data_IF_760926624317
#
_entry.id   IF_760926624317
#
_cell.length_a   1.000
_cell.length_b   1.000
_cell.length_c   1.000
_cell.angle_alpha   90.00
_cell.angle_beta   90.00
_cell.angle_gamma   90.00
#
_symmetry.space_group_name_H-M   'P 1'
#
loop_
_entity.id
_entity.type
_entity.pdbx_description
1 polymer ?
#
# COMPACT_ATOMS: atom_id res chain seq x y z
N UNK A 1 5.09 4.20 6.99
CA UNK A 1 5.71 2.84 7.47
C UNK A 1 6.01 2.37 9.18
N UNK A 2 5.93 2.99 10.07
CA UNK A 2 5.88 2.68 11.39
C UNK A 2 4.37 2.25 11.42
N UNK A 3 3.37 3.23 11.02
CA UNK A 3 1.94 2.54 11.47
C UNK A 3 0.98 1.50 10.68
N UNK A 4 1.88 1.67 9.32
CA UNK A 4 1.20 0.35 8.41
C UNK A 4 1.48 -0.83 8.71
N UNK A 5 2.67 -1.11 9.04
CA UNK A 5 3.17 -2.40 9.14
C UNK A 5 3.45 -3.04 10.29
N UNK A 6 3.15 -1.86 12.12
CA UNK A 6 2.95 -2.50 12.96
C UNK A 6 4.41 -2.87 13.68
N UNK A 7 5.35 -1.60 13.89
CA UNK A 7 6.67 -1.97 14.36
C UNK A 7 7.47 -2.68 13.23
N UNK A 8 7.80 -1.73 12.10
CA UNK A 8 9.02 -2.05 11.21
C UNK A 8 10.44 -2.01 11.39
N UNK A 9 10.56 -3.36 10.50
CA UNK A 9 11.96 -3.63 10.74
C UNK A 9 12.53 -3.98 9.33
N UNK A 10 13.12 -4.13 8.96
CA UNK A 10 14.38 -3.96 7.35
C UNK A 10 13.41 -5.48 6.44
N UNK A 11 13.70 -6.03 7.36
CA UNK A 11 12.84 -7.50 6.45
C UNK A 11 11.21 -7.13 6.24
N UNK A 12 10.22 -6.80 6.66
CA UNK A 12 9.23 -6.02 6.38
C UNK A 12 9.27 -5.48 5.22
N UNK A 13 10.10 -4.60 4.74
CA UNK A 13 10.78 -3.89 3.34
C UNK A 13 11.15 -4.59 2.36
N UNK A 14 11.76 -5.28 3.01
CA UNK A 14 12.21 -6.18 1.73
C UNK A 14 11.36 -7.39 1.13
N UNK A 15 10.52 -7.95 2.08
CA UNK A 15 9.58 -8.58 1.47
C UNK A 15 8.22 -8.32 1.26
N UNK A 16 7.83 -6.85 1.86
CA UNK A 16 7.06 -6.66 0.90
C UNK A 16 7.31 -5.09 0.62
N UNK A 17 8.14 -5.30 -0.55
CA UNK A 17 8.80 -4.62 -0.85
C UNK A 17 7.16 -3.13 -1.79
N UNK A 18 6.94 -4.02 -2.88
CA UNK A 18 5.54 -3.44 -3.46
C UNK A 18 4.93 -2.36 -2.68
N UNK A 19 4.68 -2.66 -1.37
CA UNK A 19 3.59 -2.01 -0.56
C UNK A 19 4.37 -1.19 0.28
N UNK A 20 5.33 -1.18 -0.05
CA UNK A 20 6.31 -0.13 0.82
C UNK A 20 7.05 1.24 -0.47
N UNK A 21 6.74 0.56 -2.03
CA UNK A 21 6.89 1.57 -2.94
C UNK A 21 5.01 2.34 -3.12
N UNK A 22 4.21 1.76 -2.70
CA UNK A 22 2.30 2.25 -2.77
C UNK A 22 2.90 3.32 -1.94
N UNK A 23 3.31 3.07 -0.24
CA UNK A 23 3.70 3.94 0.73
C UNK A 23 4.30 5.17 0.00
N UNK A 24 5.68 5.06 -0.60
CA UNK A 24 6.24 6.35 -1.02
C UNK A 24 5.87 7.14 -2.05
N UNK A 25 5.35 6.37 -3.09
CA UNK A 25 4.31 7.11 -4.32
C UNK A 25 3.67 8.03 -3.69
N UNK A 26 2.92 7.55 -2.47
CA UNK A 26 1.93 8.51 -2.02
C UNK A 26 2.55 9.81 -1.66
N UNK A 27 3.67 9.64 -0.85
CA UNK A 27 4.29 10.43 -0.63
C UNK A 27 5.31 11.45 -1.03
N UNK A 28 5.61 11.37 -2.32
CA UNK A 28 6.90 11.68 -3.23
C UNK A 28 5.85 11.37 -4.80
N UNK A 29 6.30 12.24 -5.63
CA UNK A 29 6.43 12.50 -7.23
C UNK A 29 6.87 13.09 -7.76
N UNK A 30 7.81 12.71 -8.90
CA UNK A 30 8.47 13.31 -9.36
C UNK A 30 9.43 13.68 -8.95
N UNK A 31 10.23 13.64 -7.91
CA UNK A 31 10.93 13.76 -7.19
C UNK A 31 11.02 14.92 -5.74
N UNK A 32 9.08 15.27 -5.77
CA UNK A 32 8.86 16.34 -5.15
C UNK A 32 8.25 15.41 -4.10
N UNK A 33 7.87 16.61 -3.07
CA UNK A 33 6.95 16.07 -1.83
C UNK A 33 5.17 16.03 -2.77
N UNK A 34 4.60 15.07 -2.55
CA UNK A 34 3.31 15.20 -3.09
C UNK A 34 2.17 15.35 -1.67
N UNK A 35 2.35 14.39 -0.51
CA UNK A 35 1.75 14.48 -0.06
C UNK A 35 2.60 14.77 1.87
N UNK A 36 2.19 15.50 2.43
CA UNK A 36 2.79 15.38 4.02
C UNK A 36 1.85 15.18 4.86
N UNK A 37 1.00 14.85 4.77
CA UNK A 37 -0.26 14.00 5.53
C UNK A 37 -0.31 12.78 5.49
N UNK A 38 0.44 12.41 6.86
CA UNK A 38 0.41 10.66 7.18
C UNK A 38 -0.63 9.90 7.10
N UNK A 39 -2.28 11.13 7.28
CA UNK A 39 -3.14 10.70 7.42
C UNK A 39 -3.66 10.12 6.48
N UNK A 40 -3.58 11.15 5.57
CA UNK A 40 -4.00 11.00 4.22
C UNK A 40 -3.67 10.00 3.56
N UNK A 41 -1.78 9.34 3.69
CA UNK A 41 -1.53 8.54 2.98
C UNK A 41 -2.02 7.47 3.30
N UNK A 42 -1.92 7.20 4.88
CA UNK A 42 -2.79 6.23 5.18
C UNK A 42 -4.04 5.77 5.13
N UNK A 43 -4.96 6.36 5.06
CA UNK A 43 -6.43 6.57 4.08
C UNK A 43 -6.31 5.77 2.82
N UNK A 44 -5.43 6.65 2.07
CA UNK A 44 -5.14 6.57 0.45
C UNK A 44 -4.86 4.88 0.10
N UNK A 45 -3.80 4.43 0.88
CA UNK A 45 -3.12 2.79 0.76
C UNK A 45 -4.05 2.25 1.73
N UNK A 46 -4.93 2.59 2.69
CA UNK A 46 -5.86 1.82 3.14
C UNK A 46 -7.24 1.38 2.20
N UNK A 47 -7.82 2.25 1.95
CA UNK A 47 -8.95 1.85 0.37
C UNK A 47 -8.28 1.13 -0.92
N UNK A 48 -7.08 1.14 -0.98
CA UNK A 48 -6.06 0.95 -1.85
C UNK A 48 -6.09 -0.98 -1.97
N UNK A 49 -5.66 -1.19 -0.58
CA UNK A 49 -5.04 -3.01 0.12
C UNK A 49 -6.82 -3.14 -0.10
N UNK A 50 -7.99 -2.92 0.61
CA UNK A 50 -9.28 -2.86 -0.02
C UNK A 50 -9.58 -2.95 -1.63
N UNK A 51 -9.28 -2.45 -2.46
CA UNK A 51 -9.59 -2.73 -3.47
C UNK A 51 -9.10 -3.88 -4.58
N UNK A 52 -7.98 -4.25 -3.97
CA UNK A 52 -6.79 -5.09 -4.00
C UNK A 52 -7.47 -6.32 -3.79
N UNK A 53 -7.68 -6.42 -2.43
CA UNK A 53 -8.20 -7.49 -2.25
C UNK A 53 -9.46 -7.94 -2.76
N UNK A 54 -10.15 -7.07 -3.43
CA UNK A 54 -11.94 -6.96 -3.85
C UNK A 54 -11.50 -7.82 -5.30
N UNK A 55 -10.23 -7.09 -5.89
CA UNK A 55 -10.07 -7.44 -6.93
C UNK A 55 -9.38 -9.27 -6.97
N UNK A 56 -8.74 -9.26 -6.23
CA UNK A 56 -8.45 -11.08 -6.01
C UNK A 56 -9.27 -11.65 -5.66
N UNK A 57 -10.45 -11.29 -5.04
CA UNK A 57 -11.80 -12.34 -4.90
C UNK A 57 -12.51 -12.59 -6.51
N UNK A 58 -12.73 -11.36 -6.87
CA UNK A 58 -13.58 -11.80 -8.23
C UNK A 58 -12.87 -12.64 -9.17
N UNK A 59 -11.53 -12.20 -9.17
CA UNK A 59 -10.25 -13.35 -9.84
C UNK A 59 -10.41 -14.73 -9.66
N UNK A 60 -10.99 -14.94 -8.35
CA UNK A 60 -11.14 -16.22 -7.70
C UNK A 60 -12.37 -16.80 -8.18
N UNK A 61 -13.60 -15.88 -8.02
CA UNK A 61 -14.69 -16.13 -8.53
C UNK A 61 -14.62 -17.17 -9.80
N UNK A 62 -14.03 -15.81 -11.15
CA UNK A 62 -14.05 -15.98 -12.22
C UNK A 62 -13.09 -17.08 -12.59
N UNK A 63 -12.45 -17.89 -12.08
CA UNK A 63 -11.68 -18.81 -12.78
C UNK A 63 -12.48 -20.48 -12.09
N UNK A 64 -13.43 -20.45 -11.46
CA UNK A 64 -13.88 -21.44 -11.06
C UNK A 64 -15.49 -21.77 -11.43
N UNK A 65 -15.63 -20.89 -12.65
CA UNK A 65 -16.92 -20.53 -14.03
C UNK A 65 -16.76 -21.28 -15.06
#
# INVERSE_FOLDING_TARGET
MDKYYGNVCELDIIFNFQKAYFILDELLLAGELQESSKKNVLRVIGAQDSLEDMEIDDDSVTKIG
#
